data_IF_609820848208
#
_entry.id   IF_609820848208
#
_cell.length_a   1.000
_cell.length_b   1.000
_cell.length_c   1.000
_cell.angle_alpha   90.00
_cell.angle_beta   90.00
_cell.angle_gamma   90.00
#
_symmetry.space_group_name_H-M   'P 1'
#
loop_
_entity.id
_entity.type
_entity.pdbx_description
1 polymer ?
2 non-polymer ?
3 non-polymer ?
4 water ?
#
# COMPACT_ATOMS: atom_id res chain seq x y z
N UNK A 3 -8.31 22.48 2.58
CA UNK A 3 -7.57 21.62 1.57
C UNK A 3 -6.81 22.50 0.57
N UNK A 4 -6.88 23.85 0.71
CA UNK A 4 -6.17 24.84 -0.12
C UNK A 4 -6.97 25.30 -1.33
N UNK A 5 -7.70 24.36 -1.98
CA UNK A 5 -8.43 24.49 -3.27
C UNK A 5 -9.87 24.00 -3.13
N UNK A 6 -10.79 24.57 -3.93
CA UNK A 6 -12.16 24.08 -3.97
C UNK A 6 -12.18 22.62 -4.47
N UNK A 7 -13.09 21.85 -3.92
CA UNK A 7 -13.31 20.43 -4.27
C UNK A 7 -14.01 20.30 -5.65
N UNK A 8 -13.44 19.54 -6.56
CA UNK A 8 -14.08 19.21 -7.87
C UNK A 8 -15.09 18.07 -7.64
N UNK A 9 -14.68 17.05 -6.93
CA UNK A 9 -15.53 15.86 -6.76
C UNK A 9 -15.01 15.07 -5.56
N UNK A 10 -15.90 14.39 -4.84
CA UNK A 10 -15.51 13.52 -3.73
C UNK A 10 -16.42 12.29 -3.76
N UNK A 11 -15.93 11.19 -3.18
CA UNK A 11 -16.76 9.99 -2.92
C UNK A 11 -15.90 8.78 -2.65
N UNK A 12 -16.57 7.66 -2.44
CA UNK A 12 -15.90 6.35 -2.14
C UNK A 12 -15.32 5.80 -3.42
N UNK A 13 -14.11 5.31 -3.36
CA UNK A 13 -13.54 4.39 -4.36
C UNK A 13 -12.83 3.26 -3.60
N UNK A 14 -12.93 2.05 -4.10
CA UNK A 14 -11.99 0.99 -3.76
C UNK A 14 -10.70 1.29 -4.52
N UNK A 15 -9.55 1.19 -3.86
CA UNK A 15 -8.22 1.28 -4.46
C UNK A 15 -7.54 -0.07 -4.30
N UNK A 16 -6.97 -0.61 -5.37
CA UNK A 16 -6.23 -1.88 -5.28
C UNK A 16 -4.84 -1.63 -4.70
N UNK A 17 -4.45 -2.46 -3.74
CA UNK A 17 -3.06 -2.62 -3.26
C UNK A 17 -2.19 -3.03 -4.43
N UNK A 18 -0.94 -2.57 -4.41
CA UNK A 18 0.05 -2.80 -5.47
C UNK A 18 0.80 -4.12 -5.21
N UNK A 19 0.68 -4.70 -4.00
CA UNK A 19 1.43 -5.91 -3.51
C UNK A 19 0.88 -7.18 -4.19
N UNK A 20 1.58 -8.33 -4.09
CA UNK A 20 1.17 -9.63 -4.70
C UNK A 20 -0.34 -9.89 -4.70
N UNK A 21 -0.98 -9.92 -3.52
CA UNK A 21 -2.39 -10.40 -3.41
C UNK A 21 -3.35 -9.38 -4.08
N UNK A 22 -2.98 -8.12 -4.22
CA UNK A 22 -3.80 -7.13 -4.97
C UNK A 22 -5.23 -7.10 -4.38
N UNK A 23 -5.34 -7.03 -3.05
CA UNK A 23 -6.64 -6.83 -2.35
C UNK A 23 -7.10 -5.39 -2.56
N UNK A 24 -8.38 -5.12 -2.31
CA UNK A 24 -8.94 -3.77 -2.45
C UNK A 24 -9.18 -3.18 -1.07
N UNK A 25 -9.02 -1.88 -0.93
CA UNK A 25 -9.36 -1.14 0.30
C UNK A 25 -10.22 0.05 -0.13
N UNK A 26 -11.36 0.21 0.51
CA UNK A 26 -12.28 1.35 0.27
C UNK A 26 -11.74 2.59 0.99
N UNK A 27 -11.55 3.67 0.27
CA UNK A 27 -11.12 4.97 0.82
C UNK A 27 -12.05 6.06 0.27
N UNK A 28 -12.12 7.16 0.99
CA UNK A 28 -12.86 8.38 0.64
C UNK A 28 -11.93 9.34 -0.08
N UNK A 29 -12.17 9.58 -1.36
CA UNK A 29 -11.33 10.44 -2.22
C UNK A 29 -11.97 11.83 -2.39
N UNK A 30 -11.09 12.80 -2.50
CA UNK A 30 -11.43 14.23 -2.74
C UNK A 30 -10.45 14.72 -3.78
N UNK A 31 -10.95 15.26 -4.88
CA UNK A 31 -10.12 15.80 -5.98
C UNK A 31 -10.16 17.29 -5.84
N UNK A 32 -9.02 17.92 -5.62
CA UNK A 32 -8.89 19.40 -5.51
C UNK A 32 -7.72 19.83 -6.40
N UNK A 33 -7.94 20.85 -7.22
CA UNK A 33 -6.93 21.31 -8.19
C UNK A 33 -6.48 20.10 -9.02
N UNK A 34 -5.19 19.75 -8.97
CA UNK A 34 -4.66 18.66 -9.83
C UNK A 34 -4.31 17.45 -8.97
N UNK A 35 -4.81 17.40 -7.75
CA UNK A 35 -4.36 16.40 -6.80
C UNK A 35 -5.54 15.55 -6.31
N UNK A 36 -5.33 14.25 -6.23
CA UNK A 36 -6.30 13.33 -5.58
C UNK A 36 -5.89 13.07 -4.13
N UNK A 37 -6.74 13.37 -3.16
CA UNK A 37 -6.47 13.14 -1.72
C UNK A 37 -7.40 12.04 -1.23
N UNK A 38 -6.96 11.16 -0.32
CA UNK A 38 -7.91 10.17 0.25
C UNK A 38 -7.79 10.18 1.78
N UNK A 39 -8.84 9.66 2.42
CA UNK A 39 -9.08 9.71 3.88
C UNK A 39 -9.71 8.37 4.25
N UNK A 40 -9.75 8.05 5.53
CA UNK A 40 -10.38 6.81 6.03
C UNK A 40 -11.89 6.84 5.70
N UNK A 41 -12.56 7.98 5.82
CA UNK A 41 -14.03 8.05 5.60
C UNK A 41 -14.45 9.48 5.22
N UNK A 42 -15.75 9.70 5.12
CA UNK A 42 -16.36 10.89 4.48
C UNK A 42 -16.25 12.11 5.40
N UNK A 43 -15.71 11.95 6.61
CA UNK A 43 -15.51 13.11 7.52
C UNK A 43 -14.29 13.92 7.08
N UNK A 44 -13.42 13.33 6.24
CA UNK A 44 -12.23 14.00 5.66
C UNK A 44 -11.39 14.59 6.79
N UNK A 45 -11.07 13.77 7.78
CA UNK A 45 -10.33 14.26 8.97
C UNK A 45 -8.85 14.27 8.60
N UNK A 46 -8.22 13.15 8.46
CA UNK A 46 -6.75 13.14 8.26
C UNK A 46 -6.46 12.53 6.89
N UNK A 47 -5.68 13.27 6.11
CA UNK A 47 -5.22 12.87 4.76
C UNK A 47 -4.35 11.63 4.99
N UNK A 48 -4.69 10.52 4.36
CA UNK A 48 -3.90 9.26 4.40
C UNK A 48 -2.90 9.25 3.24
N UNK A 49 -3.14 10.06 2.20
CA UNK A 49 -2.32 10.08 0.98
C UNK A 49 -2.82 11.06 -0.07
N UNK A 50 -1.93 11.42 -0.99
CA UNK A 50 -2.19 12.29 -2.16
C UNK A 50 -1.53 11.67 -3.38
N UNK A 51 -2.26 11.64 -4.48
CA UNK A 51 -1.78 11.29 -5.85
C UNK A 51 -1.87 12.54 -6.74
N UNK A 52 -0.76 13.19 -7.07
CA UNK A 52 -0.81 14.30 -8.02
C UNK A 52 -1.05 13.67 -9.41
N UNK A 53 -2.03 14.19 -10.16
CA UNK A 53 -2.54 13.58 -11.41
C UNK A 53 -1.81 14.05 -12.68
N UNK A 54 -1.11 15.18 -12.74
CA UNK A 54 -0.38 15.51 -13.97
C UNK A 54 0.52 14.36 -14.43
N UNK A 55 0.45 14.03 -15.72
CA UNK A 55 1.22 12.95 -16.37
C UNK A 55 0.63 11.58 -16.06
N UNK A 56 -0.59 11.52 -15.53
CA UNK A 56 -1.45 10.30 -15.59
C UNK A 56 -2.51 10.49 -16.67
N UNK A 57 -2.90 9.39 -17.30
CA UNK A 57 -4.10 9.33 -18.17
C UNK A 57 -5.01 8.26 -17.55
N UNK A 58 -6.29 8.56 -17.41
CA UNK A 58 -7.22 7.70 -16.68
C UNK A 58 -8.23 7.14 -17.69
N UNK A 59 -8.54 5.86 -17.58
CA UNK A 59 -9.43 5.17 -18.53
C UNK A 59 -10.00 3.94 -17.88
N UNK A 60 -11.08 3.38 -18.43
CA UNK A 60 -11.59 2.10 -17.95
C UNK A 60 -10.49 1.04 -18.05
N UNK A 61 -10.54 0.04 -17.20
CA UNK A 61 -9.65 -1.14 -17.32
C UNK A 61 -9.96 -1.88 -18.63
N UNK A 62 -8.91 -2.52 -19.13
CA UNK A 62 -8.87 -3.46 -20.26
C UNK A 62 -8.90 -4.90 -19.71
N UNK A 63 -9.30 -5.87 -20.55
CA UNK A 63 -9.26 -7.29 -20.17
C UNK A 63 -7.92 -7.67 -19.53
N UNK A 64 -6.80 -7.29 -20.14
CA UNK A 64 -5.47 -7.77 -19.70
C UNK A 64 -5.08 -7.20 -18.33
N UNK A 65 -5.89 -6.32 -17.73
CA UNK A 65 -5.71 -5.81 -16.34
C UNK A 65 -6.25 -6.87 -15.36
N UNK A 66 -7.06 -7.80 -15.84
CA UNK A 66 -7.49 -8.97 -15.02
C UNK A 66 -8.21 -8.45 -13.77
N UNK A 67 -9.11 -7.48 -13.90
CA UNK A 67 -9.88 -6.89 -12.79
C UNK A 67 -11.30 -7.44 -12.78
N UNK A 68 -11.71 -7.98 -11.65
CA UNK A 68 -12.96 -8.75 -11.52
C UNK A 68 -14.00 -7.86 -10.86
N UNK A 69 -13.63 -6.68 -10.39
CA UNK A 69 -14.65 -5.75 -9.85
C UNK A 69 -15.29 -4.94 -10.97
N UNK A 70 -16.60 -4.75 -10.92
CA UNK A 70 -17.33 -3.87 -11.84
C UNK A 70 -16.88 -2.42 -11.64
N UNK A 71 -16.99 -1.61 -12.69
CA UNK A 71 -16.88 -0.15 -12.72
C UNK A 71 -15.49 0.24 -12.31
N UNK A 72 -14.50 -0.48 -12.82
CA UNK A 72 -13.06 -0.27 -12.50
C UNK A 72 -12.37 0.50 -13.61
N UNK A 73 -11.41 1.33 -13.20
CA UNK A 73 -10.66 2.24 -14.07
C UNK A 73 -9.26 2.41 -13.47
N UNK A 74 -8.39 3.03 -14.23
CA UNK A 74 -6.95 3.03 -13.88
C UNK A 74 -6.33 4.37 -14.30
N UNK A 75 -5.31 4.75 -13.55
CA UNK A 75 -4.46 5.91 -13.81
C UNK A 75 -3.06 5.38 -14.03
N UNK A 76 -2.50 5.57 -15.21
CA UNK A 76 -1.15 5.09 -15.58
C UNK A 76 -0.32 6.34 -15.94
N UNK A 77 0.94 6.34 -15.50
CA UNK A 77 1.97 7.40 -15.66
C UNK A 77 2.35 7.56 -17.15
N UNK A 78 3.04 8.66 -17.50
CA UNK A 78 3.51 8.98 -18.88
C UNK A 78 4.96 8.55 -19.03
N UNK A 100 4.06 4.45 -11.85
CA UNK A 100 3.27 3.57 -10.96
C UNK A 100 1.79 3.69 -11.32
N UNK A 101 1.12 2.56 -11.55
CA UNK A 101 -0.32 2.52 -11.94
C UNK A 101 -1.25 2.35 -10.72
N UNK A 102 -2.38 3.04 -10.67
CA UNK A 102 -3.40 2.94 -9.60
C UNK A 102 -4.70 2.39 -10.21
N UNK A 103 -5.25 1.36 -9.59
CA UNK A 103 -6.54 0.78 -9.99
C UNK A 103 -7.59 1.21 -8.98
N UNK A 104 -8.74 1.67 -9.48
CA UNK A 104 -9.88 2.14 -8.67
C UNK A 104 -11.11 1.41 -9.16
N UNK A 105 -12.14 1.33 -8.32
CA UNK A 105 -13.47 0.80 -8.65
C UNK A 105 -14.49 1.72 -7.97
N UNK A 106 -15.46 2.22 -8.73
CA UNK A 106 -16.64 2.94 -8.23
C UNK A 106 -17.78 1.95 -7.98
N UNK A 107 -18.84 2.44 -7.35
CA UNK A 107 -20.02 1.65 -6.94
C UNK A 107 -21.08 1.67 -8.03
N UNK A 108 -21.03 2.59 -8.98
CA UNK A 108 -21.97 2.67 -10.15
C UNK A 108 -21.20 3.06 -11.41
N UNK A 109 -21.73 2.71 -12.56
CA UNK A 109 -21.26 3.17 -13.88
C UNK A 109 -21.10 4.70 -13.92
N UNK A 110 -22.16 5.41 -13.56
CA UNK A 110 -22.23 6.89 -13.56
C UNK A 110 -21.06 7.47 -12.75
N UNK A 111 -20.82 6.96 -11.55
CA UNK A 111 -19.76 7.53 -10.68
C UNK A 111 -18.42 7.27 -11.35
N UNK A 112 -18.24 6.11 -11.98
CA UNK A 112 -16.96 5.77 -12.63
C UNK A 112 -16.77 6.76 -13.79
N UNK A 113 -17.81 6.99 -14.58
CA UNK A 113 -17.69 7.91 -15.72
C UNK A 113 -17.29 9.30 -15.19
N UNK A 114 -17.90 9.74 -14.10
CA UNK A 114 -17.64 11.09 -13.55
C UNK A 114 -16.18 11.16 -13.03
N UNK A 115 -15.66 10.12 -12.41
CA UNK A 115 -14.29 10.14 -11.87
C UNK A 115 -13.30 10.17 -13.03
N UNK A 116 -13.52 9.40 -14.09
CA UNK A 116 -12.62 9.34 -15.28
C UNK A 116 -12.52 10.75 -15.90
N UNK A 117 -13.65 11.43 -16.14
CA UNK A 117 -13.67 12.78 -16.75
C UNK A 117 -12.92 13.72 -15.80
N UNK A 118 -13.29 13.74 -14.52
CA UNK A 118 -12.73 14.66 -13.50
C UNK A 118 -11.21 14.45 -13.35
N UNK A 119 -10.77 13.20 -13.25
CA UNK A 119 -9.32 12.90 -13.10
C UNK A 119 -8.58 13.37 -14.35
N UNK A 120 -9.13 13.13 -15.55
CA UNK A 120 -8.45 13.59 -16.79
C UNK A 120 -8.40 15.13 -16.85
N UNK A 121 -9.43 15.84 -16.42
CA UNK A 121 -9.43 17.33 -16.43
C UNK A 121 -8.30 17.85 -15.52
N UNK A 122 -8.15 17.25 -14.34
CA UNK A 122 -7.17 17.62 -13.30
C UNK A 122 -5.77 17.30 -13.81
N UNK A 123 -5.65 16.28 -14.62
CA UNK A 123 -4.37 15.80 -15.21
C UNK A 123 -3.89 16.76 -16.30
N UNK A 124 -4.73 17.71 -16.72
CA UNK A 124 -4.36 18.80 -17.68
C UNK A 124 -4.16 20.13 -16.94
N UNK A 125 -3.46 20.12 -15.80
CA UNK A 125 -3.03 21.32 -14.99
C UNK A 125 -4.27 21.92 -14.29
N UNK B 5 4.95 -26.11 3.82
CA UNK B 5 5.97 -25.12 4.39
C UNK B 5 5.74 -24.97 5.89
N UNK B 6 6.62 -25.48 6.78
CA UNK B 6 6.50 -25.15 8.19
C UNK B 6 6.77 -23.64 8.33
N UNK B 7 6.14 -23.05 9.32
CA UNK B 7 6.36 -21.63 9.69
C UNK B 7 7.75 -21.47 10.29
N UNK B 8 8.52 -20.51 9.82
CA UNK B 8 9.87 -20.23 10.38
C UNK B 8 9.70 -19.43 11.67
N UNK B 9 8.84 -18.43 11.62
CA UNK B 9 8.70 -17.47 12.74
C UNK B 9 7.40 -16.70 12.49
N UNK B 10 6.75 -16.26 13.56
CA UNK B 10 5.58 -15.39 13.48
C UNK B 10 5.65 -14.39 14.64
N UNK B 11 5.00 -13.23 14.51
CA UNK B 11 4.80 -12.23 15.56
C UNK B 11 4.39 -10.88 15.02
N UNK B 12 4.22 -9.94 15.93
CA UNK B 12 3.83 -8.55 15.60
C UNK B 12 5.04 -7.77 15.10
N UNK B 13 4.85 -7.08 13.99
CA UNK B 13 5.74 -6.02 13.49
C UNK B 13 4.89 -4.81 13.15
N UNK B 14 5.41 -3.62 13.43
CA UNK B 14 4.94 -2.39 12.78
C UNK B 14 5.61 -2.37 11.40
N UNK B 15 4.86 -2.03 10.39
CA UNK B 15 5.31 -1.92 8.99
C UNK B 15 5.06 -0.48 8.58
N UNK B 16 6.05 0.11 7.94
CA UNK B 16 5.92 1.52 7.52
C UNK B 16 5.50 1.47 6.07
N UNK B 17 4.47 2.28 5.76
CA UNK B 17 3.91 2.47 4.41
C UNK B 17 4.98 3.02 3.47
N UNK B 18 5.03 2.52 2.24
CA UNK B 18 5.80 3.11 1.11
C UNK B 18 5.24 4.51 0.81
N UNK B 19 3.90 4.60 0.88
CA UNK B 19 3.12 5.84 0.67
C UNK B 19 3.73 7.03 1.42
N UNK B 20 3.57 8.23 0.88
CA UNK B 20 4.22 9.43 1.40
C UNK B 20 3.94 9.73 2.85
N UNK B 21 2.72 9.52 3.37
CA UNK B 21 2.51 9.85 4.81
C UNK B 21 3.46 9.01 5.69
N UNK B 22 3.78 7.79 5.26
CA UNK B 22 4.76 6.92 5.97
C UNK B 22 4.40 6.82 7.46
N UNK B 23 3.24 6.24 7.78
CA UNK B 23 2.77 6.01 9.17
C UNK B 23 3.05 4.53 9.52
N UNK B 24 3.07 4.19 10.81
CA UNK B 24 3.38 2.82 11.28
C UNK B 24 2.07 2.05 11.53
N UNK B 25 1.93 0.90 10.90
CA UNK B 25 0.72 0.07 11.07
C UNK B 25 1.20 -1.26 11.64
N UNK B 26 0.62 -1.68 12.77
CA UNK B 26 0.92 -2.96 13.42
C UNK B 26 0.18 -4.10 12.68
N UNK B 27 0.92 -5.11 12.24
CA UNK B 27 0.32 -6.30 11.62
C UNK B 27 0.97 -7.53 12.23
N UNK B 28 0.29 -8.67 12.09
CA UNK B 28 0.74 -10.00 12.57
C UNK B 28 1.39 -10.73 11.41
N UNK B 29 2.71 -10.98 11.49
CA UNK B 29 3.50 -11.58 10.39
C UNK B 29 3.79 -13.04 10.65
N UNK B 30 3.84 -13.79 9.56
CA UNK B 30 4.19 -15.23 9.52
C UNK B 30 5.15 -15.36 8.37
N UNK B 31 6.31 -16.00 8.58
CA UNK B 31 7.27 -16.29 7.50
C UNK B 31 7.16 -17.79 7.18
N UNK B 32 6.75 -18.14 5.99
CA UNK B 32 6.80 -19.54 5.47
C UNK B 32 7.16 -19.50 3.97
N UNK B 33 7.68 -20.57 3.39
CA UNK B 33 7.76 -20.62 1.90
C UNK B 33 8.45 -19.36 1.36
N UNK B 34 9.47 -18.88 2.12
CA UNK B 34 10.38 -17.79 1.72
C UNK B 34 9.59 -16.51 1.44
N UNK B 35 8.44 -16.40 2.06
CA UNK B 35 7.50 -15.30 1.86
C UNK B 35 7.03 -14.79 3.22
N UNK B 36 6.91 -13.48 3.38
CA UNK B 36 6.21 -12.84 4.52
C UNK B 36 4.70 -12.74 4.24
N UNK B 37 3.89 -13.22 5.17
CA UNK B 37 2.43 -13.07 5.10
C UNK B 37 2.02 -12.25 6.29
N UNK B 38 1.02 -11.39 6.16
CA UNK B 38 0.55 -10.67 7.37
C UNK B 38 -0.98 -10.77 7.47
N UNK B 39 -1.47 -10.57 8.68
CA UNK B 39 -2.86 -10.82 9.12
C UNK B 39 -3.29 -9.68 10.05
N UNK B 40 -4.60 -9.52 10.25
CA UNK B 40 -5.06 -8.45 11.16
C UNK B 40 -4.50 -8.70 12.58
N UNK B 41 -4.45 -9.95 13.02
CA UNK B 41 -4.11 -10.27 14.42
C UNK B 41 -3.60 -11.71 14.51
N UNK B 42 -3.25 -12.14 15.71
CA UNK B 42 -2.51 -13.39 15.97
C UNK B 42 -3.42 -14.61 15.72
N UNK B 43 -4.70 -14.43 15.39
CA UNK B 43 -5.59 -15.59 15.09
C UNK B 43 -5.34 -16.11 13.69
N UNK B 44 -4.69 -15.33 12.84
CA UNK B 44 -4.27 -15.68 11.44
C UNK B 44 -5.49 -16.11 10.63
N UNK B 45 -6.55 -15.34 10.68
CA UNK B 45 -7.87 -15.71 10.13
C UNK B 45 -7.85 -15.60 8.60
N UNK B 46 -7.18 -14.58 8.09
CA UNK B 46 -7.19 -14.22 6.64
C UNK B 46 -5.95 -13.38 6.33
N UNK B 47 -5.27 -13.82 5.27
CA UNK B 47 -4.07 -13.12 4.76
C UNK B 47 -4.54 -11.74 4.26
N UNK B 48 -3.95 -10.66 4.76
CA UNK B 48 -4.14 -9.27 4.25
C UNK B 48 -3.10 -8.94 3.15
N UNK B 49 -2.00 -9.69 3.09
CA UNK B 49 -0.87 -9.39 2.17
C UNK B 49 0.30 -10.37 2.23
N UNK B 50 1.11 -10.37 1.20
CA UNK B 50 2.32 -11.22 1.01
C UNK B 50 3.45 -10.34 0.47
N UNK B 51 4.64 -10.49 1.05
CA UNK B 51 5.93 -9.93 0.56
C UNK B 51 6.90 -11.09 0.33
N UNK B 52 7.11 -11.54 -0.91
CA UNK B 52 8.12 -12.55 -1.19
C UNK B 52 9.48 -11.90 -0.98
N UNK B 53 10.36 -12.64 -0.31
CA UNK B 53 11.67 -12.12 0.19
C UNK B 53 12.82 -12.33 -0.82
N UNK B 54 12.81 -13.30 -1.76
CA UNK B 54 13.95 -13.44 -2.68
C UNK B 54 14.36 -12.10 -3.31
N UNK B 55 15.66 -11.84 -3.35
CA UNK B 55 16.28 -10.62 -3.92
C UNK B 55 16.18 -9.42 -2.97
N UNK B 56 15.75 -9.64 -1.73
CA UNK B 56 15.83 -8.62 -0.65
C UNK B 56 17.02 -8.95 0.24
N UNK B 57 17.65 -7.90 0.77
CA UNK B 57 18.66 -8.03 1.84
C UNK B 57 18.11 -7.23 3.01
N UNK B 58 18.16 -7.81 4.17
CA UNK B 58 17.54 -7.20 5.38
C UNK B 58 18.68 -6.79 6.31
N UNK B 59 18.54 -5.64 6.94
CA UNK B 59 19.55 -5.09 7.85
C UNK B 59 18.86 -4.08 8.76
N UNK B 60 19.50 -3.79 9.92
CA UNK B 60 19.01 -2.73 10.78
C UNK B 60 19.01 -1.40 10.01
N UNK B 61 18.17 -0.48 10.45
CA UNK B 61 18.14 0.88 9.84
C UNK B 61 19.43 1.60 10.22
N UNK B 62 19.84 2.47 9.29
CA UNK B 62 20.93 3.45 9.31
C UNK B 62 20.32 4.82 9.60
N UNK B 63 21.12 5.83 10.02
CA UNK B 63 20.68 7.23 10.12
C UNK B 63 19.99 7.75 8.84
N UNK B 64 20.50 7.34 7.67
CA UNK B 64 19.99 7.73 6.34
C UNK B 64 18.56 7.21 6.10
N UNK B 65 18.00 6.43 7.01
CA UNK B 65 16.58 5.94 6.93
C UNK B 65 15.68 6.89 7.73
N UNK B 66 16.26 7.63 8.68
CA UNK B 66 15.54 8.65 9.48
C UNK B 66 14.32 7.98 10.13
N UNK B 67 14.54 6.80 10.70
CA UNK B 67 13.53 6.08 11.53
C UNK B 67 13.95 6.26 12.98
N UNK B 68 13.07 6.88 13.78
CA UNK B 68 13.22 7.15 15.22
C UNK B 68 12.83 5.90 16.04
N UNK B 69 11.95 5.03 15.52
CA UNK B 69 11.39 3.89 16.27
C UNK B 69 12.47 2.87 16.63
N UNK B 70 12.38 2.33 17.83
CA UNK B 70 13.29 1.28 18.32
C UNK B 70 13.06 -0.03 17.53
N UNK B 71 14.15 -0.80 17.37
CA UNK B 71 14.21 -2.22 16.94
C UNK B 71 13.69 -2.30 15.50
N UNK B 72 14.09 -1.32 14.69
CA UNK B 72 13.66 -1.13 13.28
C UNK B 72 14.75 -1.63 12.34
N UNK B 73 14.29 -2.18 11.24
CA UNK B 73 15.10 -2.80 10.17
C UNK B 73 14.33 -2.68 8.85
N UNK B 74 14.99 -3.04 7.77
CA UNK B 74 14.52 -2.76 6.41
C UNK B 74 14.93 -3.89 5.47
N UNK B 75 14.05 -4.11 4.51
CA UNK B 75 14.28 -5.01 3.37
C UNK B 75 14.26 -4.12 2.14
N UNK B 76 15.37 -4.13 1.40
CA UNK B 76 15.52 -3.41 0.12
C UNK B 76 15.79 -4.49 -0.93
N UNK B 77 15.22 -4.33 -2.13
CA UNK B 77 15.44 -5.18 -3.33
C UNK B 77 16.90 -5.04 -3.84
N UNK B 78 17.40 -6.00 -4.63
CA UNK B 78 18.74 -6.00 -5.30
C UNK B 78 18.56 -6.20 -6.80
N UNK B 100 11.11 -1.71 -4.34
CA UNK B 100 10.31 -1.12 -3.22
C UNK B 100 10.95 -1.53 -1.89
N UNK B 101 11.20 -0.57 -1.00
CA UNK B 101 11.75 -0.79 0.37
C UNK B 101 10.64 -0.92 1.41
N UNK B 102 10.76 -1.88 2.33
CA UNK B 102 9.84 -2.05 3.47
C UNK B 102 10.60 -1.78 4.77
N UNK B 103 10.01 -0.97 5.64
CA UNK B 103 10.48 -0.71 7.01
C UNK B 103 9.60 -1.49 8.00
N UNK B 104 10.26 -2.23 8.90
CA UNK B 104 9.66 -2.98 10.00
C UNK B 104 10.26 -2.52 11.32
N UNK B 105 9.53 -2.71 12.40
CA UNK B 105 9.90 -2.39 13.79
C UNK B 105 9.33 -3.47 14.72
N UNK B 106 10.16 -4.15 15.50
CA UNK B 106 9.70 -5.11 16.52
C UNK B 106 9.60 -4.38 17.84
N UNK B 107 9.09 -5.07 18.85
CA UNK B 107 8.85 -4.54 20.22
C UNK B 107 10.04 -4.85 21.16
N UNK B 108 10.99 -5.71 20.76
CA UNK B 108 12.21 -6.05 21.52
C UNK B 108 13.35 -6.22 20.54
N UNK B 109 14.55 -5.97 21.00
CA UNK B 109 15.83 -6.26 20.30
C UNK B 109 15.87 -7.72 19.84
N UNK B 110 15.57 -8.62 20.77
CA UNK B 110 15.56 -10.08 20.57
C UNK B 110 14.73 -10.42 19.31
N UNK B 111 13.50 -9.91 19.24
CA UNK B 111 12.60 -10.20 18.11
C UNK B 111 13.16 -9.56 16.84
N UNK B 112 13.73 -8.37 16.91
CA UNK B 112 14.38 -7.79 15.73
C UNK B 112 15.50 -8.71 15.24
N UNK B 113 16.35 -9.19 16.15
CA UNK B 113 17.45 -10.07 15.74
C UNK B 113 16.84 -11.31 15.05
N UNK B 114 15.78 -11.87 15.61
CA UNK B 114 15.20 -13.14 15.11
C UNK B 114 14.61 -12.91 13.70
N UNK B 115 13.96 -11.78 13.46
CA UNK B 115 13.33 -11.46 12.16
C UNK B 115 14.42 -11.21 11.13
N UNK B 116 15.49 -10.51 11.48
CA UNK B 116 16.59 -10.20 10.53
C UNK B 116 17.24 -11.51 10.07
N UNK B 117 17.52 -12.41 11.01
CA UNK B 117 18.17 -13.69 10.67
C UNK B 117 17.25 -14.49 9.75
N UNK B 118 16.00 -14.62 10.13
CA UNK B 118 14.98 -15.46 9.43
C UNK B 118 14.66 -14.87 8.05
N UNK B 119 14.44 -13.57 7.95
CA UNK B 119 14.18 -12.91 6.65
C UNK B 119 15.40 -13.05 5.72
N UNK B 120 16.63 -12.94 6.22
CA UNK B 120 17.82 -13.14 5.35
C UNK B 120 17.91 -14.60 4.90
N UNK B 121 17.57 -15.57 5.75
CA UNK B 121 17.63 -16.99 5.35
C UNK B 121 16.61 -17.26 4.24
N UNK B 122 15.43 -16.67 4.33
CA UNK B 122 14.32 -16.80 3.35
C UNK B 122 14.74 -16.16 2.03
N UNK B 123 15.49 -15.08 2.09
CA UNK B 123 15.87 -14.30 0.90
C UNK B 123 17.01 -15.01 0.15
N UNK B 124 17.71 -15.94 0.80
CA UNK B 124 18.95 -16.56 0.24
C UNK B 124 18.70 -18.00 -0.19
N UNK B 125 17.44 -18.45 -0.24
CA UNK B 125 17.00 -19.68 -1.00
C UNK B 125 15.99 -19.23 -2.05
#
# INVERSE_FOLDING_TARGET
GPLGSPVVVRGWLHKQKSSGMRLWKRRWFVLADYCLFYYKDSREEAVLGSIPLPSYVISPVAPEDRISRKYSFKAVHTGMRALIYNSSTAGSQAEQSGMRTYYFSADTQEDMNAWVRAMNQAAQVLSRSSLKRDMEKVER
GPLGSPVVVRGWLHKQKSSGMRLWKRRWFVLADYCLFYYKDSREEAVLGSIPLPSYVISPVAPEDRISRKYSFKAVHTGMRALIYNSSTAGSQAEQSGMRTYYFSADTQEDMNAWVRAMNQAAQVLSRSSLKRDMEKVER
#
